data_IF_446327011401
#
_entry.id   IF_446327011401
#
_cell.length_a   1.000
_cell.length_b   1.000
_cell.length_c   1.000
_cell.angle_alpha   90.00
_cell.angle_beta   90.00
_cell.angle_gamma   90.00
#
_symmetry.space_group_name_H-M   'P 1'
#
loop_
_entity.id
_entity.type
_entity.pdbx_description
1 polymer ?
#
# COMPACT_ATOMS: atom_id res chain seq x y z
N UNK A 1 38.73 -11.73 32.70
CA UNK A 1 39.80 -10.30 32.87
C UNK A 1 38.75 -9.35 32.36
N UNK A 2 37.95 -9.06 33.77
CA UNK A 2 37.66 -7.80 33.96
C UNK A 2 38.92 -6.37 34.29
N UNK A 3 38.83 -5.68 33.04
CA UNK A 3 39.75 -4.50 33.11
C UNK A 3 38.35 -3.31 33.30
N UNK A 4 38.89 -2.63 34.15
CA UNK A 4 37.84 -1.36 35.08
C UNK A 4 38.91 -0.54 35.28
N UNK A 5 38.70 0.64 34.90
CA UNK A 5 38.89 2.60 35.54
C UNK A 5 38.49 3.16 34.61
N UNK A 6 37.23 3.84 34.93
CA UNK A 6 37.56 5.35 35.74
C UNK A 6 38.17 6.57 35.69
N UNK A 7 37.73 7.69 36.04
CA UNK A 7 37.28 9.20 35.17
C UNK A 7 38.30 9.72 35.25
N UNK A 8 38.11 10.86 34.43
CA UNK A 8 38.66 12.37 34.53
C UNK A 8 37.78 13.28 34.28
N UNK A 9 37.54 14.52 35.53
CA UNK A 9 37.18 15.74 35.91
C UNK A 9 36.90 16.77 34.85
N UNK A 10 35.95 17.04 35.58
CA UNK A 10 35.48 18.45 36.58
C UNK A 10 36.54 19.58 35.55
N UNK A 11 36.05 20.69 35.44
CA UNK A 11 36.37 21.77 34.72
C UNK A 11 35.05 22.97 35.20
N UNK A 12 34.67 23.65 36.69
CA UNK A 12 34.14 24.43 36.65
C UNK A 12 34.66 25.84 35.99
N UNK A 13 33.69 26.83 35.74
CA UNK A 13 33.64 28.19 35.29
C UNK A 13 32.56 28.93 35.54
N UNK A 14 32.70 29.85 36.84
CA UNK A 14 31.71 30.69 37.45
C UNK A 14 31.82 31.44 36.63
N UNK A 15 30.84 32.38 36.02
CA UNK A 15 31.08 33.74 35.93
C UNK A 15 29.64 34.46 36.22
N UNK A 16 29.70 35.15 37.57
CA UNK A 16 28.99 36.35 37.62
C UNK A 16 29.03 37.57 37.32
N UNK A 17 27.86 37.75 36.31
CA UNK A 17 27.90 39.16 35.40
C UNK A 17 26.50 39.71 35.43
N UNK A 18 25.84 40.71 36.32
CA UNK A 18 25.45 41.91 35.88
C UNK A 18 23.87 41.96 35.77
N UNK A 19 23.17 42.20 36.49
CA UNK A 19 21.76 42.34 36.24
C UNK A 19 22.04 44.10 35.91
N UNK A 20 21.10 44.79 34.70
CA UNK A 20 20.33 45.87 34.52
C UNK A 20 18.88 45.78 33.86
N UNK A 21 17.42 46.19 34.68
CA UNK A 21 16.18 46.30 34.87
C UNK A 21 15.95 47.44 34.08
N UNK A 22 15.04 47.51 32.98
CA UNK A 22 13.89 48.48 32.99
C UNK A 22 13.63 48.71 31.53
N UNK A 23 12.21 48.74 31.37
CA UNK A 23 11.02 49.33 30.11
C UNK A 23 10.07 47.87 29.29
N UNK A 24 8.75 47.50 29.73
CA UNK A 24 7.91 46.77 28.99
C UNK A 24 7.81 47.45 27.77
N UNK A 25 7.18 46.49 26.95
CA UNK A 25 5.99 46.73 25.58
C UNK A 25 5.71 45.14 25.63
N UNK A 26 4.42 44.63 25.22
CA UNK A 26 3.76 43.98 25.15
C UNK A 26 3.62 43.40 23.66
N UNK A 27 4.15 42.25 23.32
CA UNK A 27 3.96 41.39 22.24
C UNK A 27 4.07 41.54 20.76
N UNK A 28 5.08 40.97 20.50
CA UNK A 28 5.33 40.69 18.89
C UNK A 28 6.22 38.99 18.89
N UNK A 29 5.72 38.51 19.17
CA UNK A 29 6.80 36.49 19.08
C UNK A 29 7.33 36.59 17.51
N UNK A 30 8.59 36.55 17.23
CA UNK A 30 9.13 36.07 16.51
C UNK A 30 8.19 34.47 15.85
N UNK A 31 7.72 34.55 14.68
CA UNK A 31 7.63 33.43 14.22
C UNK A 31 8.52 32.28 13.64
N UNK A 32 8.31 31.36 14.74
CA UNK A 32 9.20 30.34 14.18
C UNK A 32 9.01 30.08 13.11
N UNK A 33 10.22 29.69 12.14
CA UNK A 33 10.58 29.27 11.03
C UNK A 33 9.65 27.86 11.06
N UNK A 34 8.51 27.64 10.62
CA UNK A 34 8.15 26.01 10.52
C UNK A 34 9.36 25.48 9.97
N UNK A 35 9.25 24.08 10.33
CA UNK A 35 10.00 22.59 9.52
C UNK A 35 9.33 23.36 7.48
N UNK A 36 10.64 23.20 6.86
CA UNK A 36 10.74 22.93 5.49
C UNK A 36 9.27 22.29 4.75
N UNK A 37 8.26 22.79 4.51
CA UNK A 37 7.41 22.73 3.77
C UNK A 37 8.14 21.48 2.80
N UNK A 38 7.71 20.49 2.88
CA UNK A 38 7.97 19.42 1.80
C UNK A 38 7.14 19.63 0.90
N UNK A 39 6.94 20.85 0.49
CA UNK A 39 6.31 21.02 -1.20
C UNK A 39 7.07 20.57 -2.55
N UNK A 40 7.89 19.48 -2.65
CA UNK A 40 8.08 18.91 -3.62
C UNK A 40 6.78 18.29 -4.15
N UNK A 41 6.26 19.31 -5.55
CA UNK A 41 5.00 19.43 -5.98
C UNK A 41 4.21 17.61 -5.71
N UNK A 42 3.01 18.04 -5.19
CA UNK A 42 2.39 16.68 -5.03
C UNK A 42 2.17 16.25 -6.69
N UNK A 43 2.36 15.41 -7.10
CA UNK A 43 2.20 15.04 -8.31
C UNK A 43 0.42 14.62 -8.02
N UNK A 44 -0.41 15.07 -9.11
CA UNK A 44 -2.14 15.11 -8.95
C UNK A 44 -2.12 13.59 -9.01
N UNK A 45 -2.99 12.84 -7.84
CA UNK A 45 -2.89 11.26 -7.86
C UNK A 45 -3.49 10.59 -9.05
N UNK A 46 -3.47 9.46 -9.35
CA UNK A 46 -4.12 8.66 -10.87
C UNK A 46 -4.71 7.75 -9.79
N UNK A 47 -5.83 7.87 -10.37
CA UNK A 47 -7.14 6.74 -10.12
C UNK A 47 -6.60 5.09 -10.01
N UNK A 48 -7.33 4.15 -9.98
CA UNK A 48 -6.79 2.95 -10.13
C UNK A 48 -6.64 2.46 -11.21
N UNK A 49 -5.36 2.47 -11.86
CA UNK A 49 -4.38 2.57 -13.37
C UNK A 49 -3.25 1.74 -12.90
N UNK A 50 -3.04 1.18 -14.59
CA UNK A 50 -2.03 0.47 -14.65
C UNK A 50 -0.34 1.56 -14.50
N UNK A 51 0.65 1.86 -14.15
CA UNK A 51 1.45 2.60 -14.30
C UNK A 51 3.20 1.66 -14.04
N UNK A 52 3.37 1.91 -15.27
CA UNK A 52 4.80 0.95 -15.68
C UNK A 52 6.20 1.95 -15.91
N UNK A 53 7.02 1.58 -14.84
CA UNK A 53 8.43 2.04 -14.78
C UNK A 53 9.45 1.13 -15.12
N UNK A 54 9.88 1.06 -15.66
CA UNK A 54 11.28 0.47 -16.08
C UNK A 54 12.54 0.58 -15.14
N UNK A 55 12.74 -0.68 -14.75
CA UNK A 55 13.87 -0.64 -14.09
C UNK A 55 15.48 -0.34 -14.92
N UNK A 56 14.99 -0.81 -16.12
CA UNK A 56 16.54 -0.57 -16.41
C UNK A 56 16.88 0.74 -16.81
N UNK A 57 15.93 1.50 -16.63
CA UNK A 57 15.96 3.01 -16.80
C UNK A 57 16.92 3.64 -15.88
N UNK A 58 18.48 4.47 -16.34
CA UNK A 58 19.17 4.70 -15.23
C UNK A 58 18.73 6.11 -14.50
N UNK A 59 18.94 6.30 -13.00
CA UNK A 59 18.93 7.20 -12.60
C UNK A 59 17.87 7.29 -11.25
N UNK A 60 17.26 8.22 -10.90
CA UNK A 60 16.20 8.13 -9.87
C UNK A 60 14.82 7.50 -10.44
N UNK A 61 14.11 7.15 -9.63
CA UNK A 61 12.68 6.43 -9.95
C UNK A 61 11.91 7.32 -9.66
N UNK A 62 10.75 7.73 -10.57
CA UNK A 62 9.76 8.40 -10.25
C UNK A 62 8.66 8.20 -8.49
N UNK A 63 8.37 9.59 -8.17
CA UNK A 63 7.85 8.76 -6.88
C UNK A 63 5.91 8.94 -7.68
N UNK A 64 5.77 8.23 -7.34
CA UNK A 64 3.94 7.87 -7.98
C UNK A 64 3.09 8.34 -6.49
N UNK A 65 1.99 8.42 -7.38
CA UNK A 65 0.38 8.73 -6.15
C UNK A 65 -0.76 7.65 -7.20
N UNK A 66 -1.04 6.78 -6.81
CA UNK A 66 -2.21 6.10 -7.37
C UNK A 66 -3.14 5.44 -6.31
N UNK A 67 -4.11 5.34 -6.83
CA UNK A 67 -5.22 4.72 -5.98
C UNK A 67 -5.27 3.49 -5.71
N UNK A 68 -5.58 2.89 -4.62
CA UNK A 68 -5.93 1.52 -4.60
C UNK A 68 -6.62 0.99 -5.23
N UNK A 69 -6.46 -0.58 -5.96
CA UNK A 69 -6.78 -1.09 -7.32
C UNK A 69 -5.90 -0.72 -8.39
N UNK A 70 -5.22 0.45 -8.08
CA UNK A 70 -4.14 0.32 -8.97
C UNK A 70 -2.75 -0.65 -9.45
N UNK A 71 -2.19 -0.83 -10.34
CA UNK A 71 -0.94 -2.10 -10.34
C UNK A 71 0.33 -1.39 -10.82
N UNK A 72 1.24 -1.18 -10.18
CA UNK A 72 2.46 -0.79 -10.47
C UNK A 72 3.48 -2.15 -11.48
N UNK A 73 3.52 -1.67 -12.28
CA UNK A 73 4.55 -2.52 -13.80
C UNK A 73 5.94 -1.93 -13.51
N UNK A 74 6.60 -2.74 -12.65
CA UNK A 74 7.94 -2.85 -12.40
C UNK A 74 8.64 -3.34 -14.05
N UNK A 75 9.09 -3.16 -15.00
CA UNK A 75 9.62 -4.04 -16.24
C UNK A 75 11.00 -4.50 -15.94
N UNK A 76 11.58 -4.99 -17.30
CA UNK A 76 12.76 -5.18 -17.16
C UNK A 76 13.50 -5.73 -15.66
N UNK A 77 12.74 -6.32 -15.30
CA UNK A 77 13.32 -7.09 -13.70
C UNK A 77 14.12 -8.49 -13.72
N UNK A 78 14.98 -8.54 -12.83
CA UNK A 78 14.96 -10.47 -12.27
C UNK A 78 14.33 -11.11 -11.68
N UNK A 79 13.86 -12.41 -11.54
CA UNK A 79 13.45 -12.92 -10.61
C UNK A 79 13.60 -12.50 -8.94
N UNK A 80 13.65 -12.24 -7.87
CA UNK A 80 13.46 -12.13 -6.73
C UNK A 80 14.10 -10.85 -6.26
N UNK A 81 14.48 -9.71 -7.95
CA UNK A 81 14.41 -8.45 -7.34
C UNK A 81 13.58 -7.01 -6.92
N UNK A 82 12.78 -7.91 -6.21
CA UNK A 82 11.87 -6.25 -6.12
C UNK A 82 11.65 -6.83 -4.40
N UNK A 83 11.66 -6.00 -3.21
CA UNK A 83 10.75 -6.06 -2.23
C UNK A 83 10.04 -5.06 -2.01
N UNK A 84 9.02 -5.17 -1.73
CA UNK A 84 7.66 -4.24 -1.40
C UNK A 84 7.63 -4.11 0.31
N UNK A 85 7.68 -3.10 0.47
CA UNK A 85 7.67 -2.39 1.60
C UNK A 85 6.30 -1.92 2.40
N UNK A 86 5.54 -1.55 3.35
CA UNK A 86 5.06 -2.76 3.47
C UNK A 86 4.34 -3.75 2.59
N UNK A 87 4.69 -5.32 2.86
CA UNK A 87 4.14 -6.71 2.01
C UNK A 87 2.95 -6.59 2.60
N UNK A 88 2.19 -6.16 3.20
CA UNK A 88 0.71 -5.99 3.63
C UNK A 88 -0.30 -5.54 2.69
N UNK A 89 0.38 -4.38 1.90
CA UNK A 89 -0.39 -3.09 1.38
C UNK A 89 -0.05 -3.43 -0.50
N UNK A 90 0.28 -4.38 -0.63
CA UNK A 90 0.46 -4.65 -2.15
C UNK A 90 0.63 -6.49 -2.42
N UNK A 91 -0.09 -6.94 -3.56
CA UNK A 91 0.37 -7.93 -3.94
C UNK A 91 0.99 -8.15 -5.09
N UNK A 92 2.22 -8.45 -5.05
CA UNK A 92 2.86 -8.29 -6.37
C UNK A 92 3.00 -10.10 -6.81
N UNK A 93 3.14 -10.29 -8.09
CA UNK A 93 3.40 -11.32 -8.80
C UNK A 93 4.85 -11.25 -10.00
N UNK A 94 5.31 -12.05 -10.16
CA UNK A 94 6.47 -11.74 -11.47
C UNK A 94 5.71 -12.93 -12.29
N UNK A 95 5.94 -11.88 -13.75
CA UNK A 95 6.07 -12.82 -14.86
C UNK A 95 7.21 -12.63 -16.32
N UNK A 96 7.81 -13.11 -16.73
CA UNK A 96 8.71 -12.57 -17.87
C UNK A 96 9.15 -11.42 -17.84
N UNK A 97 10.19 -11.04 -16.63
CA UNK A 97 10.47 -9.83 -16.68
C UNK A 97 9.86 -8.80 -16.01
N UNK A 98 8.92 -9.25 -15.58
CA UNK A 98 7.79 -7.83 -15.45
C UNK A 98 7.68 -8.20 -13.60
N UNK A 99 7.52 -7.29 -12.33
CA UNK A 99 6.56 -7.30 -11.73
C UNK A 99 5.32 -6.59 -11.66
N UNK A 100 4.21 -7.24 -11.57
CA UNK A 100 3.09 -6.56 -11.71
C UNK A 100 2.32 -6.39 -10.01
N UNK A 101 2.68 -5.60 -9.36
CA UNK A 101 1.90 -5.21 -7.88
C UNK A 101 0.96 -4.25 -8.25
N UNK A 102 -0.03 -5.29 -7.35
CA UNK A 102 -1.87 -4.26 -7.10
C UNK A 102 -2.05 -3.62 -5.73
N UNK A 103 -2.00 -2.57 -5.75
CA UNK A 103 -2.20 -1.85 -4.45
C UNK A 103 -3.75 -2.15 -3.87
N UNK A 104 -2.97 -2.81 -2.68
CA UNK A 104 -3.99 -3.57 -2.39
C UNK A 104 -4.97 -2.61 -0.67
N UNK A 105 -3.97 -1.63 -0.53
CA UNK A 105 -4.62 -1.08 1.14
C UNK A 105 -3.55 0.86 0.89
N UNK A 106 -4.39 1.52 1.51
CA UNK A 106 -4.12 2.73 1.77
C UNK A 106 -3.02 3.03 2.34
N UNK A 107 -1.70 4.13 1.88
CA UNK A 107 -0.24 4.34 2.72
C UNK A 107 0.17 4.79 1.70
N UNK A 108 1.77 4.79 2.29
CA UNK A 108 3.01 4.25 1.27
C UNK A 108 3.29 3.04 0.97
N UNK A 109 3.82 2.60 0.25
CA UNK A 109 4.24 1.73 -0.05
C UNK A 109 5.90 2.14 -1.12
N UNK A 110 7.36 1.34 -0.38
CA UNK A 110 7.85 1.32 -0.85
C UNK A 110 8.88 -0.09 -1.79
N UNK A 111 8.82 0.01 -2.96
CA UNK A 111 9.22 -0.65 -4.10
C UNK A 111 11.00 -0.54 -4.28
N UNK A 112 11.88 -1.47 -3.51
CA UNK A 112 13.01 -1.53 -3.52
C UNK A 112 13.84 -2.08 -4.74
N UNK A 113 14.42 -2.25 -5.80
CA UNK A 113 15.26 -2.91 -6.30
C UNK A 113 16.71 -3.26 -6.20
N UNK A 114 16.40 -4.52 -6.20
CA UNK A 114 17.92 -5.29 -4.88
C UNK A 114 19.29 -5.19 -5.89
N UNK A 115 19.14 -5.31 -7.32
CA UNK A 115 20.35 -4.53 -7.90
C UNK A 115 21.71 -3.69 -7.65
N UNK A 116 20.19 -2.37 -7.32
CA UNK A 116 21.02 -1.08 -7.29
C UNK A 116 20.78 0.01 -5.97
N UNK A 117 19.30 -1.26 -5.12
CA UNK A 117 19.46 -0.47 -4.13
C UNK A 117 18.10 1.13 -4.51
N UNK A 118 17.56 0.91 -5.72
CA UNK A 118 16.83 2.41 -5.88
C UNK A 118 15.66 1.86 -5.74
N UNK A 119 15.05 3.13 -4.98
CA UNK A 119 13.49 2.72 -4.32
C UNK A 119 12.78 3.96 -5.40
N UNK A 120 11.41 3.21 -5.38
CA UNK A 120 10.27 3.29 -6.18
C UNK A 120 8.80 4.03 -5.08
N UNK A 121 9.07 5.05 -4.38
CA UNK A 121 8.34 5.53 -3.28
C UNK A 121 6.97 5.40 -4.02
N UNK A 122 5.21 5.12 -3.81
CA UNK A 122 4.49 5.18 -4.49
C UNK A 122 3.25 5.39 -2.92
N UNK A 123 2.66 6.74 -3.12
CA UNK A 123 1.59 7.40 -2.37
C UNK A 123 0.30 6.38 -2.72
N UNK A 124 -0.69 5.59 -1.82
CA UNK A 124 -1.60 5.10 -2.28
C UNK A 124 -2.94 5.45 -1.04
N UNK A 125 -3.66 6.87 -1.85
CA UNK A 125 -5.13 7.18 -1.62
C UNK A 125 -6.26 6.14 -1.78
N UNK A 126 -6.92 6.28 -0.84
CA UNK A 126 -7.90 5.12 -0.91
C UNK A 126 -9.36 5.36 -2.44
N UNK A 127 -9.09 6.25 -3.06
CA UNK A 127 -10.02 6.68 -4.06
C UNK A 127 -9.14 7.97 -4.70
N UNK A 128 -9.51 8.69 -5.99
CA UNK A 128 -9.24 9.98 -6.42
C UNK A 128 -10.21 10.10 -6.99
N UNK A 129 -11.34 10.92 -6.36
CA UNK A 129 -12.30 11.57 -7.05
C UNK A 129 -12.23 12.38 -8.37
N UNK A 130 -13.21 11.84 -9.43
CA UNK A 130 -12.88 12.20 -11.41
C UNK A 130 -11.61 11.59 -11.48
N UNK A 131 -11.11 10.67 -10.99
CA UNK A 131 -10.12 9.66 -11.97
C UNK A 131 -10.64 8.73 -12.30
N UNK A 132 -10.36 8.12 -13.47
CA UNK A 132 -11.27 6.63 -14.13
C UNK A 132 -10.15 5.47 -13.61
N UNK A 133 -10.35 4.44 -13.21
CA UNK A 133 -9.97 2.88 -12.59
C UNK A 133 -10.13 2.32 -13.72
N UNK A 134 -9.07 2.48 -14.63
CA UNK A 134 -8.90 1.55 -16.00
C UNK A 134 -8.20 0.03 -15.42
N UNK A 135 -7.48 -0.35 -14.10
CA UNK A 135 -6.92 -1.47 -13.18
C UNK A 135 -8.39 -2.67 -13.18
N UNK A 136 -9.40 -2.11 -13.29
CA UNK A 136 -10.27 -2.80 -12.57
C UNK A 136 -11.28 -3.46 -13.11
N UNK A 137 -11.73 -4.01 -12.76
CA UNK A 137 -12.82 -4.98 -13.83
C UNK A 137 -13.91 -3.89 -13.35
N UNK A 138 -15.11 -3.69 -14.93
CA UNK A 138 -16.44 -2.56 -14.45
C UNK A 138 -17.12 -3.42 -14.05
N UNK A 139 -18.02 -2.59 -14.06
CA UNK A 139 -19.62 -2.93 -13.16
C UNK A 139 -20.20 -3.77 -13.95
N UNK A 140 -20.98 -4.55 -13.13
CA UNK A 140 -21.81 -5.58 -14.15
C UNK A 140 -20.91 -7.35 -14.62
N UNK A 141 -19.70 -6.92 -14.43
CA UNK A 141 -18.49 -7.87 -14.36
C UNK A 141 -18.78 -9.28 -13.70
N UNK A 142 -18.36 -10.17 -14.12
CA UNK A 142 -17.94 -11.02 -12.99
C UNK A 142 -16.73 -11.98 -13.04
N UNK A 143 -16.39 -11.66 -11.85
CA UNK A 143 -14.22 -12.31 -11.58
C UNK A 143 -14.67 -13.62 -10.79
N UNK A 144 -14.49 -14.81 -11.52
CA UNK A 144 -14.44 -16.03 -10.60
C UNK A 144 -13.13 -16.40 -9.83
N UNK A 145 -12.95 -16.67 -8.73
CA UNK A 145 -11.95 -17.10 -7.69
C UNK A 145 -12.21 -18.78 -7.75
N UNK A 146 -11.18 -19.54 -7.99
CA UNK A 146 -11.88 -21.05 -8.60
C UNK A 146 -10.62 -21.65 -7.07
N UNK A 147 -11.15 -22.42 -6.34
CA UNK A 147 -10.91 -22.94 -5.19
C UNK A 147 -9.72 -24.19 -5.90
N UNK A 148 -10.07 -24.86 -6.48
CA UNK A 148 -9.13 -25.82 -7.23
C UNK A 148 -8.38 -25.69 -8.18
N UNK A 149 -8.18 -24.20 -8.52
CA UNK A 149 -7.05 -23.96 -9.37
C UNK A 149 -5.76 -23.58 -8.33
N UNK A 150 -4.41 -24.52 -9.19
CA UNK A 150 -3.26 -24.67 -8.49
C UNK A 150 -2.21 -23.30 -8.46
N UNK A 151 -2.67 -21.98 -9.29
CA UNK A 151 -2.56 -20.99 -9.78
C UNK A 151 -3.26 -20.48 -8.44
N UNK A 152 -1.89 -19.39 -7.46
CA UNK A 152 -2.48 -18.12 -6.66
C UNK A 152 -3.11 -17.24 -7.05
N UNK A 153 -3.80 -17.46 -6.19
CA UNK A 153 -5.19 -16.22 -6.63
C UNK A 153 -4.76 -14.59 -6.35
N UNK A 154 -5.05 -13.83 -7.54
CA UNK A 154 -4.34 -12.62 -7.73
C UNK A 154 -5.47 -11.68 -6.88
N UNK A 155 -4.80 -10.96 -6.20
CA UNK A 155 -5.86 -9.74 -5.49
C UNK A 155 -6.75 -9.13 -6.92
N UNK A 156 -8.18 -8.97 -6.86
CA UNK A 156 -8.60 -8.37 -7.84
C UNK A 156 -9.11 -7.33 -7.74
N UNK A 157 -9.19 -6.17 -8.73
CA UNK A 157 -9.97 -5.20 -8.50
C UNK A 157 -11.09 -5.05 -9.16
N UNK A 158 -11.89 -4.76 -8.30
CA UNK A 158 -13.47 -4.50 -9.28
C UNK A 158 -13.74 -2.97 -9.09
N UNK A 159 -15.24 -2.83 -9.86
CA UNK A 159 -15.80 -1.63 -9.80
C UNK A 159 -16.62 -2.01 -8.94
N UNK A 160 -17.56 -0.60 -8.33
CA UNK A 160 -18.95 -1.48 -7.28
C UNK A 160 -19.83 -1.54 -8.64
N UNK A 161 -20.79 -2.78 -8.19
CA UNK A 161 -21.70 -2.90 -9.02
C UNK A 161 -20.88 -4.59 -10.04
N UNK A 162 -19.75 -4.85 -9.99
CA UNK A 162 -19.36 -6.06 -10.41
C UNK A 162 -19.28 -7.20 -9.18
N UNK A 163 -19.43 -8.12 -9.73
CA UNK A 163 -19.51 -9.81 -8.58
C UNK A 163 -18.17 -10.22 -8.44
N UNK A 164 -17.65 -10.80 -7.24
CA UNK A 164 -16.90 -11.82 -7.21
C UNK A 164 -17.34 -12.94 -6.87
N UNK A 165 -16.82 -13.43 -7.70
CA UNK A 165 -17.38 -15.71 -7.25
C UNK A 165 -16.19 -16.54 -6.27
N UNK A 166 -16.31 -17.20 -5.53
CA UNK A 166 -15.13 -17.94 -5.03
C UNK A 166 -16.15 -19.54 -5.45
N UNK A 167 -15.70 -19.84 -6.73
CA UNK A 167 -16.28 -21.50 -6.65
C UNK A 167 -15.56 -22.43 -6.67
N UNK A 168 -16.47 -24.02 -6.15
CA UNK A 168 -15.94 -24.89 -6.00
C UNK A 168 -15.95 -24.59 -4.17
N UNK A 169 -16.60 -23.95 -3.34
CA UNK A 169 -16.52 -23.95 -2.43
C UNK A 169 -17.96 -24.12 -1.85
N UNK A 170 -17.60 -25.32 -0.51
CA UNK A 170 -18.47 -25.73 0.09
C UNK A 170 -19.47 -24.38 0.92
N UNK A 171 -20.63 -24.65 1.80
CA UNK A 171 -21.06 -24.00 2.71
C UNK A 171 -20.26 -23.33 3.69
N UNK A 172 -20.36 -22.39 4.00
CA UNK A 172 -19.81 -22.19 5.48
C UNK A 172 -18.10 -22.50 5.65
N UNK A 173 -17.53 -22.36 4.17
CA UNK A 173 -15.78 -22.74 4.23
C UNK A 173 -15.59 -21.16 3.72
N UNK A 174 -16.17 -19.85 3.38
CA UNK A 174 -15.75 -18.83 3.27
C UNK A 174 -15.85 -17.83 4.24
N UNK A 175 -14.85 -17.51 4.51
CA UNK A 175 -14.87 -15.85 5.94
C UNK A 175 -14.09 -15.01 4.70
N UNK A 176 -15.19 -13.57 5.33
CA UNK A 176 -14.96 -12.46 4.52
C UNK A 176 -14.66 -11.28 5.55
N UNK A 177 -13.44 -10.68 5.37
CA UNK A 177 -13.24 -9.14 6.31
C UNK A 177 -13.14 -8.54 5.54
N UNK A 178 -13.68 -7.31 5.60
CA UNK A 178 -14.65 -6.78 6.55
C UNK A 178 -15.87 -7.47 5.77
N UNK A 179 -17.10 -8.10 6.75
CA UNK A 179 -18.36 -8.51 6.32
C UNK A 179 -19.05 -7.63 5.72
N UNK A 180 -19.29 -6.45 6.18
CA UNK A 180 -20.09 -5.42 6.21
C UNK A 180 -19.61 -4.91 4.76
N UNK A 181 -19.15 -5.16 4.43
CA UNK A 181 -18.69 -3.80 2.93
C UNK A 181 -18.77 -5.06 2.19
N UNK A 182 -19.43 -6.17 2.25
CA UNK A 182 -20.17 -7.19 0.73
C UNK A 182 -21.45 -7.73 1.37
N UNK A 183 -21.78 -7.92 0.27
CA UNK A 183 -23.66 -9.24 -0.20
C UNK A 183 -22.82 -10.23 -0.43
N UNK A 184 -23.06 -11.43 0.40
CA UNK A 184 -22.48 -12.33 -0.46
C UNK A 184 -23.73 -13.45 0.14
N UNK A 185 -23.85 -14.46 -1.32
CA UNK A 185 -24.85 -15.64 -0.99
C UNK A 185 -24.20 -17.04 -1.71
N UNK A 186 -24.37 -18.07 -1.55
CA UNK A 186 -23.96 -19.05 -1.33
C UNK A 186 -25.37 -19.72 -2.18
N UNK A 187 -24.98 -20.50 -3.42
CA UNK A 187 -25.49 -20.98 -4.19
C UNK A 187 -24.80 -22.40 -5.15
N UNK A 188 -25.35 -23.95 -5.11
CA UNK A 188 -24.31 -24.82 -5.76
C UNK A 188 -23.07 -24.81 -5.68
N UNK A 189 -22.28 -24.36 -4.95
CA UNK A 189 -20.77 -24.18 -4.51
C UNK A 189 -20.07 -23.30 -4.89
N UNK A 190 -21.34 -22.26 -5.27
CA UNK A 190 -20.50 -20.87 -5.78
C UNK A 190 -21.30 -19.75 -4.28
N UNK A 191 -19.82 -19.41 -3.80
CA UNK A 191 -20.14 -17.76 -2.76
C UNK A 191 -20.06 -16.69 -3.83
N UNK A 192 -21.31 -16.03 -4.41
CA UNK A 192 -21.29 -14.91 -5.02
C UNK A 192 -21.18 -13.91 -4.28
N UNK A 193 -20.44 -12.56 -4.02
CA UNK A 193 -20.35 -11.46 -3.30
C UNK A 193 -20.19 -10.48 -4.28
N UNK A 194 -20.77 -9.36 -3.47
CA UNK A 194 -21.28 -7.91 -4.41
C UNK A 194 -20.61 -7.04 -3.16
N UNK A 195 -20.13 -6.35 -3.53
CA UNK A 195 -19.35 -4.57 -3.02
C UNK A 195 -19.87 -3.85 -2.91
N UNK A 196 -20.98 -3.57 -1.39
CA UNK A 196 -21.91 -2.62 -1.55
C UNK A 196 -21.32 -1.01 -1.38
N UNK A 197 -19.56 -1.23 -0.73
CA UNK A 197 -19.07 0.41 -0.78
C UNK A 197 -17.70 0.21 -1.12
N UNK A 198 -16.93 1.23 -1.69
CA UNK A 198 -15.10 0.75 -2.05
C UNK A 198 -14.33 0.59 -0.49
N UNK A 199 -14.15 -1.03 -0.91
CA UNK A 199 -13.04 -1.04 0.58
C UNK A 199 -11.77 -2.06 0.42
N UNK A 200 -10.75 -2.65 0.71
CA UNK A 200 -10.04 -3.77 0.08
C UNK A 200 -10.40 -4.73 1.21
N UNK A 201 -11.04 -6.25 1.02
CA UNK A 201 -12.03 -7.16 1.32
C UNK A 201 -10.93 -8.46 1.25
N UNK A 202 -10.73 -9.04 2.55
CA UNK A 202 -9.44 -10.66 2.57
C UNK A 202 -10.99 -11.13 2.52
N UNK A 203 -10.71 -12.24 1.53
CA UNK A 203 -11.69 -13.50 1.37
C UNK A 203 -10.51 -14.62 1.77
N UNK A 204 -10.88 -15.45 2.61
CA UNK A 204 -10.49 -16.34 3.68
C UNK A 204 -11.30 -17.78 3.21
N UNK A 205 -10.72 -18.78 2.29
CA UNK A 205 -11.08 -20.18 1.98
C UNK A 205 -10.87 -21.05 2.26
N UNK A 206 -11.65 -22.32 3.38
CA UNK A 206 -10.98 -23.57 3.79
C UNK A 206 -11.06 -24.88 3.61
N UNK A 207 -10.34 -25.50 2.81
CA UNK A 207 -10.50 -26.29 2.03
C UNK A 207 -9.85 -27.80 2.33
N UNK A 208 -10.24 -28.74 2.91
CA UNK A 208 -8.99 -30.12 3.74
C UNK A 208 -8.27 -29.65 4.68
N UNK A 209 -8.64 -28.69 5.48
CA UNK A 209 -8.11 -28.06 6.25
C UNK A 209 -7.26 -27.23 5.96
N UNK A 210 -6.44 -26.99 4.59
CA UNK A 210 -5.57 -26.02 4.17
C UNK A 210 -6.46 -24.59 3.97
N UNK A 211 -6.18 -23.23 4.61
CA UNK A 211 -6.33 -22.21 4.19
C UNK A 211 -6.34 -21.21 3.39
N UNK A 212 -6.89 -20.78 2.32
CA UNK A 212 -6.11 -19.45 1.44
C UNK A 212 -6.70 -18.07 1.90
N UNK A 213 -5.97 -17.30 1.40
CA UNK A 213 -6.34 -15.77 1.75
C UNK A 213 -6.16 -15.02 0.35
N UNK A 214 -7.08 -13.86 -0.04
CA UNK A 214 -7.03 -13.16 -1.09
C UNK A 214 -7.33 -11.87 -0.38
N UNK A 215 -6.93 -10.86 -0.71
CA UNK A 215 -7.35 -9.50 -1.29
C UNK A 215 -8.30 -8.98 -2.49
N UNK A 216 -9.10 -8.95 -2.15
CA UNK A 216 -10.42 -8.51 -3.53
C UNK A 216 -10.27 -6.75 -3.19
N UNK A 217 -9.77 -5.69 -3.93
CA UNK A 217 -10.34 -4.10 -3.97
C UNK A 217 -11.12 -3.89 -4.65
N UNK A 218 -12.19 -3.39 -4.00
CA UNK A 218 -13.56 -2.39 -4.32
C UNK A 218 -13.10 -0.49 -4.64
N UNK A 219 -13.24 -0.24 -6.21
CA UNK A 219 -13.73 0.71 -5.97
C UNK A 219 -14.62 1.53 -6.92
N UNK A 220 -15.14 2.75 -7.05
CA UNK A 220 -16.37 2.97 -7.32
C UNK A 220 -16.01 3.47 -9.02
#
# INVERSE_FOLDING_TARGET
MRISSHPHRLGTATLLGLVLLVAGTFGAAPAAAGPPSLAAGAAACEGAVVHSVDAAQPGTLPRLCIAVGGVVRVVNTGPGSLLAQPATMVDCFYAAGTYQCRLIRTGTVRLTLAADARELLVRVPAAVPGQPSTACSPAGSVVDLDTTDELRWWSPCLRIGATLRVVDLGPGLLAVTPADAVNCHYEAGIHACQFRRPASVVFTATVDAATRSVTAVAVR
#
